data_IF_949607057947
#
_entry.id   IF_949607057947
#
_cell.length_a   1.000
_cell.length_b   1.000
_cell.length_c   1.000
_cell.angle_alpha   90.00
_cell.angle_beta   90.00
_cell.angle_gamma   90.00
#
_symmetry.space_group_name_H-M   'P 1'
#
loop_
_entity.id
_entity.type
_entity.pdbx_description
1 polymer ?
#
# COMPACT_ATOMS: atom_id res chain seq x y z
N UNK A 1 -20.84 -58.63 15.69
CA UNK A 1 -20.88 -57.60 15.09
C UNK A 1 -19.47 -56.83 14.78
N UNK A 2 -19.57 -56.46 13.72
CA UNK A 2 -18.03 -55.72 13.28
C UNK A 2 -17.82 -54.64 13.40
N UNK A 3 -17.26 -53.65 13.75
CA UNK A 3 -17.26 -52.26 13.99
C UNK A 3 -16.37 -51.52 13.14
N UNK A 4 -17.02 -50.97 11.63
CA UNK A 4 -16.34 -50.41 10.80
C UNK A 4 -15.51 -49.02 11.61
N UNK A 5 -13.62 -48.84 11.47
CA UNK A 5 -13.14 -47.56 11.63
C UNK A 5 -13.51 -47.12 10.19
N UNK A 6 -14.09 -45.72 10.32
CA UNK A 6 -14.03 -44.89 9.37
C UNK A 6 -13.02 -44.00 10.05
N UNK A 7 -11.93 -44.14 8.98
CA UNK A 7 -10.93 -42.91 9.36
C UNK A 7 -11.44 -42.26 8.71
N UNK A 8 -11.09 -40.71 8.95
CA UNK A 8 -11.51 -39.23 8.40
C UNK A 8 -9.80 -38.99 8.11
N UNK A 9 -9.31 -38.75 6.92
CA UNK A 9 -8.57 -38.58 6.73
C UNK A 9 -8.62 -36.48 6.56
N UNK A 10 -8.22 -35.92 7.43
CA UNK A 10 -8.24 -34.48 6.82
C UNK A 10 -6.75 -33.78 5.95
N UNK A 11 -7.67 -33.73 4.34
CA UNK A 11 -6.73 -33.32 3.41
C UNK A 11 -6.54 -31.73 3.94
N UNK A 12 -5.48 -31.26 4.37
CA UNK A 12 -4.83 -30.09 5.01
C UNK A 12 -4.78 -29.29 3.49
N UNK A 13 -5.46 -28.44 2.43
CA UNK A 13 -5.06 -27.85 1.56
C UNK A 13 -4.36 -26.54 2.19
N UNK A 14 -3.17 -26.68 1.49
CA UNK A 14 -2.05 -25.72 2.06
C UNK A 14 -2.59 -24.97 1.42
N UNK A 15 -3.24 -23.70 0.28
CA UNK A 15 -3.14 -22.52 -0.52
C UNK A 15 -1.72 -22.10 -0.53
N UNK A 16 -1.52 -22.10 -1.43
CA UNK A 16 0.07 -21.61 -1.64
C UNK A 16 -0.90 -20.48 -2.57
N UNK A 17 -0.43 -19.32 -1.72
CA UNK A 17 -0.52 -17.97 -2.61
C UNK A 17 1.27 -17.33 -3.12
N UNK A 18 0.53 -17.97 -4.60
CA UNK A 18 1.42 -17.43 -5.27
C UNK A 18 1.73 -16.16 -5.78
N UNK A 19 2.64 -16.02 -4.63
CA UNK A 19 3.49 -14.26 -4.72
C UNK A 19 3.18 -13.84 -6.44
N UNK A 20 2.48 -12.77 -6.42
CA UNK A 20 2.38 -12.39 -8.20
C UNK A 20 3.60 -11.29 -8.00
N UNK A 21 4.12 -11.49 -9.38
CA UNK A 21 5.06 -10.49 -9.38
C UNK A 21 4.52 -9.34 -10.16
N UNK A 22 4.96 -8.00 -9.86
CA UNK A 22 4.50 -6.75 -10.13
C UNK A 22 5.26 -6.56 -11.23
N UNK A 23 4.49 -5.71 -12.43
CA UNK A 23 5.02 -5.17 -13.48
C UNK A 23 6.03 -4.17 -12.57
N UNK A 24 7.00 -4.11 -13.41
CA UNK A 24 8.00 -2.79 -13.13
C UNK A 24 7.10 -1.45 -13.43
N UNK A 25 7.40 -0.39 -12.59
CA UNK A 25 6.93 0.75 -12.86
C UNK A 25 8.05 2.05 -11.94
N UNK A 26 8.02 3.28 -12.86
CA UNK A 26 8.36 4.07 -12.58
C UNK A 26 7.77 5.70 -12.56
N UNK A 27 7.54 6.29 -11.11
CA UNK A 27 7.09 7.39 -10.84
C UNK A 27 8.08 8.89 -10.36
N UNK A 28 7.73 9.56 -11.02
CA UNK A 28 7.97 11.28 -10.25
C UNK A 28 7.63 11.93 -9.26
N UNK A 29 8.57 12.14 -8.14
CA UNK A 29 7.49 12.41 -6.65
C UNK A 29 7.11 13.91 -7.10
N UNK A 30 5.97 14.61 -6.89
CA UNK A 30 5.57 15.95 -7.21
C UNK A 30 6.10 16.83 -6.26
N UNK A 31 6.64 16.22 -5.29
CA UNK A 31 7.22 17.02 -3.48
C UNK A 31 8.74 17.62 -3.86
N UNK A 32 9.19 16.57 -4.50
CA UNK A 32 10.79 16.31 -3.94
C UNK A 32 11.34 16.42 -5.21
N UNK A 33 10.84 16.26 -6.80
CA UNK A 33 11.17 15.89 -7.94
C UNK A 33 11.78 14.82 -8.14
N UNK A 34 11.85 13.87 -6.81
CA UNK A 34 12.87 12.23 -6.75
C UNK A 34 12.16 11.50 -7.65
N UNK A 35 12.92 10.25 -8.01
CA UNK A 35 12.46 9.20 -8.92
C UNK A 35 12.35 8.27 -8.03
N UNK A 36 11.11 6.85 -7.83
CA UNK A 36 11.15 6.00 -7.59
C UNK A 36 10.88 4.58 -8.61
N UNK A 37 11.45 3.94 -8.66
CA UNK A 37 11.67 2.60 -9.62
C UNK A 37 11.84 1.56 -9.13
N UNK A 38 10.75 0.40 -8.96
CA UNK A 38 10.46 -0.53 -8.22
C UNK A 38 11.28 -1.83 -8.57
N UNK A 39 11.97 -1.87 -9.76
CA UNK A 39 12.92 -2.63 -9.99
C UNK A 39 14.63 -2.40 -8.74
N UNK A 40 14.12 -1.08 -9.07
CA UNK A 40 15.56 -0.62 -8.04
C UNK A 40 15.58 -0.44 -6.84
N UNK A 41 14.15 -0.78 -6.34
CA UNK A 41 14.08 -0.85 -4.82
C UNK A 41 14.45 -2.86 -4.49
N UNK A 42 15.01 -3.06 -5.06
CA UNK A 42 15.58 -4.78 -4.29
C UNK A 42 16.15 -4.79 -3.36
N UNK A 43 15.93 -5.69 -2.14
CA UNK A 43 16.29 -5.83 -1.19
C UNK A 43 15.69 -5.43 0.02
N UNK A 44 14.98 -4.29 -0.33
CA UNK A 44 13.71 -3.62 0.73
C UNK A 44 12.36 -4.12 0.06
N UNK A 45 11.85 -4.16 1.42
CA UNK A 45 10.27 -4.10 1.20
C UNK A 45 9.81 -3.36 0.82
N UNK A 46 8.55 -2.61 -0.13
CA UNK A 46 8.18 -1.35 -1.03
C UNK A 46 6.87 -1.71 0.11
N UNK A 47 6.43 -0.36 0.60
CA UNK A 47 4.81 -0.12 1.15
C UNK A 47 3.91 0.70 0.01
N UNK A 48 2.89 0.80 -1.03
CA UNK A 48 3.11 1.13 -1.41
C UNK A 48 1.22 1.97 -0.73
N UNK A 49 1.19 2.73 -0.73
CA UNK A 49 0.04 3.43 0.00
C UNK A 49 -1.04 4.62 -1.15
N UNK A 50 -1.97 3.59 -1.97
CA UNK A 50 -2.91 4.71 -2.52
C UNK A 50 -3.57 5.53 -1.89
N UNK A 51 -3.63 6.75 -1.62
CA UNK A 51 -4.17 7.86 -1.40
C UNK A 51 -5.84 8.38 -1.96
N UNK A 52 -6.62 8.75 -1.22
CA UNK A 52 -7.79 9.38 -1.91
C UNK A 52 -7.74 10.57 -2.70
N UNK A 53 -8.38 11.11 -3.11
CA UNK A 53 -8.24 12.96 -3.32
C UNK A 53 -8.08 13.71 -1.98
N UNK A 54 -7.69 14.80 -2.39
CA UNK A 54 -7.43 16.34 -2.05
C UNK A 54 -7.97 16.58 -0.64
N UNK A 55 -9.61 16.03 -0.63
CA UNK A 55 -10.33 16.85 0.42
C UNK A 55 -10.72 14.94 1.89
N UNK A 56 -9.60 14.30 1.68
CA UNK A 56 -9.41 13.63 2.40
C UNK A 56 -8.66 13.72 3.69
N UNK A 57 -9.72 14.00 4.87
CA UNK A 57 -8.45 14.41 6.46
C UNK A 57 -8.26 12.94 7.09
N UNK A 58 -8.99 12.29 6.95
CA UNK A 58 -8.35 10.63 6.94
C UNK A 58 -6.76 10.43 6.19
N UNK A 59 -6.85 10.77 4.98
CA UNK A 59 -5.50 10.53 4.20
C UNK A 59 -4.37 11.26 5.17
N UNK A 60 -4.45 12.68 5.35
CA UNK A 60 -3.99 13.67 6.03
C UNK A 60 -3.04 13.07 7.29
N UNK A 61 -4.10 12.21 8.11
CA UNK A 61 -4.05 11.65 9.21
C UNK A 61 -3.15 10.43 9.37
N UNK A 62 -3.06 9.64 8.03
CA UNK A 62 -2.74 8.17 8.11
C UNK A 62 -1.01 8.66 7.35
N UNK A 63 -0.96 9.72 6.53
CA UNK A 63 -0.02 10.16 5.67
C UNK A 63 0.84 11.00 6.79
N UNK A 64 0.43 11.71 7.62
CA UNK A 64 1.51 12.26 8.65
C UNK A 64 1.96 11.18 9.86
N UNK A 65 0.74 10.31 9.82
CA UNK A 65 1.54 9.36 11.11
C UNK A 65 2.65 8.49 10.59
N UNK A 66 2.28 7.95 9.20
CA UNK A 66 3.65 6.91 8.50
C UNK A 66 4.75 7.79 8.67
N UNK A 67 4.98 9.11 8.51
CA UNK A 67 5.42 9.99 7.81
C UNK A 67 6.94 10.50 9.01
N UNK A 68 6.33 10.52 10.25
CA UNK A 68 6.70 10.64 11.35
C UNK A 68 7.39 8.97 12.25
N UNK A 69 7.03 8.18 11.81
CA UNK A 69 7.30 6.72 11.95
C UNK A 69 8.00 6.27 11.11
N UNK A 70 8.08 6.59 9.67
CA UNK A 70 9.22 5.76 8.74
C UNK A 70 10.33 5.10 9.27
N UNK A 71 11.12 6.28 10.27
CA UNK A 71 12.40 6.06 10.48
C UNK A 71 12.30 4.76 11.36
N UNK A 72 11.64 4.41 12.09
CA UNK A 72 11.67 2.91 13.10
C UNK A 72 11.78 1.75 12.09
N UNK A 73 11.16 1.59 10.73
CA UNK A 73 10.97 0.61 9.88
C UNK A 73 11.94 1.34 8.60
N UNK A 74 13.68 1.07 9.09
CA UNK A 74 14.32 1.09 7.63
C UNK A 74 14.88 0.66 6.67
N UNK A 75 14.10 -0.73 6.78
CA UNK A 75 14.30 -1.65 5.95
C UNK A 75 12.96 -2.06 4.51
N UNK A 76 12.17 -0.48 4.94
CA UNK A 76 10.27 -0.44 3.75
C UNK A 76 10.73 1.08 3.15
N UNK A 77 10.52 0.92 1.87
CA UNK A 77 10.74 1.59 1.23
C UNK A 77 8.93 2.04 1.36
N UNK A 78 8.75 3.52 1.47
CA UNK A 78 7.40 4.20 1.73
C UNK A 78 7.15 4.96 0.53
N UNK A 79 6.08 4.25 -0.25
CA UNK A 79 5.73 5.27 -1.31
C UNK A 79 4.43 5.46 -1.52
N UNK A 80 3.88 6.69 -1.19
CA UNK A 80 2.66 7.51 -1.02
C UNK A 80 2.05 7.81 -2.24
N UNK A 81 1.08 7.89 -3.16
CA UNK A 81 0.48 8.28 -4.41
C UNK A 81 -0.54 8.66 -4.41
N UNK A 82 -1.10 9.62 -5.31
CA UNK A 82 -2.14 10.18 -5.32
C UNK A 82 -2.98 10.59 -6.80
N UNK A 83 -4.07 10.39 -6.88
CA UNK A 83 -4.69 10.23 -7.93
C UNK A 83 -4.81 11.83 -8.64
N UNK A 84 -4.76 13.11 -7.63
CA UNK A 84 -4.65 14.21 -8.12
C UNK A 84 -3.82 14.97 -8.92
N UNK A 85 -4.01 16.35 -9.27
CA UNK A 85 -3.26 16.77 -10.38
C UNK A 85 -1.72 17.35 -9.22
N UNK A 86 -0.61 17.86 -9.83
CA UNK A 86 -0.06 17.82 -9.31
C UNK A 86 0.25 19.05 -8.47
N UNK A 87 -0.29 20.20 -8.74
CA UNK A 87 -0.54 21.59 -7.96
C UNK A 87 -1.77 21.17 -6.47
N UNK A 88 -2.44 19.99 -6.88
CA UNK A 88 -3.63 19.90 -5.84
C UNK A 88 -2.70 19.36 -4.71
N UNK A 89 -1.74 18.02 -5.07
CA UNK A 89 -0.72 17.02 -4.31
C UNK A 89 0.07 17.90 -3.35
N UNK A 90 0.68 19.07 -3.80
CA UNK A 90 1.71 20.05 -3.41
C UNK A 90 0.81 20.98 -2.54
N UNK A 91 -0.41 21.68 -2.57
CA UNK A 91 -1.42 22.23 -1.63
C UNK A 91 -1.51 21.51 -0.81
N UNK A 92 -1.97 19.87 -1.34
CA UNK A 92 -2.24 18.76 -0.50
C UNK A 92 -1.31 18.84 1.12
N UNK A 93 0.23 18.22 0.16
CA UNK A 93 0.89 18.61 1.24
C UNK A 93 1.65 19.20 2.48
N UNK A 94 1.19 20.35 2.09
CA UNK A 94 1.33 21.57 2.64
C UNK A 94 0.78 21.12 4.26
N UNK A 95 -0.63 20.29 3.74
CA UNK A 95 -1.41 20.74 4.95
C UNK A 95 -0.64 19.50 5.93
N UNK A 96 0.33 18.43 5.57
CA UNK A 96 0.90 17.66 6.36
C UNK A 96 0.98 17.95 7.92
N UNK A 97 1.32 17.44 9.15
CA UNK A 97 1.52 17.78 10.25
C UNK A 97 2.25 16.60 10.46
N UNK A 98 4.06 16.79 9.98
CA UNK A 98 4.75 15.90 10.44
C UNK A 98 6.26 17.07 10.41
N UNK A 99 7.08 16.67 10.98
CA UNK A 99 8.60 17.70 10.88
C UNK A 99 9.33 16.48 9.89
N UNK A 100 9.02 15.07 9.55
CA UNK A 100 9.65 14.49 8.77
C UNK A 100 8.64 14.68 7.25
N UNK A 101 9.39 14.42 5.96
CA UNK A 101 8.68 14.95 4.60
C UNK A 101 9.44 13.67 4.00
N UNK A 102 8.69 12.24 3.13
CA UNK A 102 8.22 11.64 2.57
C UNK A 102 8.02 12.02 1.21
N UNK A 103 8.50 11.73 -0.06
CA UNK A 103 8.23 11.75 -1.86
C UNK A 103 6.59 11.66 -1.67
N UNK A 104 6.09 12.43 -2.82
CA UNK A 104 4.88 11.95 -2.86
C UNK A 104 4.58 12.02 -4.67
N UNK A 105 3.77 10.72 -4.51
CA UNK A 105 3.74 10.72 -6.34
C UNK A 105 2.43 10.77 -7.00
N UNK A 106 2.55 11.29 -8.20
CA UNK A 106 0.88 11.20 -8.69
C UNK A 106 0.56 10.08 -9.54
N UNK A 107 -0.65 8.95 -9.17
CA UNK A 107 -0.88 8.54 -10.11
C UNK A 107 -2.29 9.03 -11.12
N UNK A 108 -1.86 9.79 -11.75
CA UNK A 108 -2.54 10.62 -13.41
C UNK A 108 -3.57 9.29 -13.68
N UNK A 109 -5.23 9.63 -13.23
CA UNK A 109 -6.09 8.59 -13.51
C UNK A 109 -6.43 7.75 -13.06
N UNK A 110 -5.62 6.91 -11.68
CA UNK A 110 -5.36 5.98 -10.70
C UNK A 110 -5.27 5.09 -11.80
N UNK A 111 -4.27 5.19 -12.84
CA UNK A 111 -3.82 3.88 -13.79
C UNK A 111 -2.67 2.83 -13.01
N UNK A 112 -2.23 2.85 -11.94
CA UNK A 112 -1.29 1.85 -11.18
C UNK A 112 -2.24 1.64 -9.96
N UNK A 113 -3.40 2.42 -9.74
CA UNK A 113 -4.35 1.43 -9.09
C UNK A 113 -5.09 0.56 -9.70
N UNK A 114 -5.41 1.27 -10.98
CA UNK A 114 -6.06 -0.08 -11.92
C UNK A 114 -4.74 -1.31 -12.31
N UNK A 115 -4.02 -1.08 -12.23
CA UNK A 115 -2.46 -2.34 -12.42
C UNK A 115 -2.50 -3.10 -10.90
N UNK A 116 -2.53 -2.30 -9.97
CA UNK A 116 -3.09 -3.51 -9.05
C UNK A 116 -4.33 -3.92 -8.10
N UNK A 117 -5.20 -3.45 -9.29
CA UNK A 117 -6.79 -4.33 -9.32
C UNK A 117 -7.33 -3.50 -7.73
N UNK A 118 -7.23 -2.38 -7.69
CA UNK A 118 -7.43 -2.04 -6.31
C UNK A 118 -9.19 -1.13 -6.75
N UNK A 119 -10.25 -1.76 -6.48
CA UNK A 119 -11.39 -1.76 -6.97
C UNK A 119 -12.01 -0.03 -6.60
N UNK A 120 -13.05 0.38 -7.81
CA UNK A 120 -13.36 1.31 -7.66
C UNK A 120 -14.25 1.90 -6.19
N UNK A 121 -14.35 2.97 -5.20
CA UNK A 121 -14.77 3.09 -4.12
C UNK A 121 -16.27 3.97 -4.35
N UNK A 122 -16.12 5.01 -4.90
CA UNK A 122 -16.62 6.09 -4.69
C UNK A 122 -17.03 7.21 -5.95
N UNK A 123 -18.06 8.10 -6.31
CA UNK A 123 -17.43 9.32 -7.29
C UNK A 123 -17.54 10.49 -6.50
N UNK A 124 -16.20 10.67 -6.87
CA UNK A 124 -16.20 12.36 -6.55
C UNK A 124 -15.75 13.32 -7.46
N UNK A 125 -16.58 14.48 -7.72
CA UNK A 125 -16.78 15.77 -8.42
C UNK A 125 -16.81 15.26 -9.87
N UNK A 126 -17.87 14.49 -9.95
CA UNK A 126 -18.05 13.35 -11.39
C UNK A 126 -17.12 12.23 -11.81
N UNK A 127 -15.76 11.91 -11.05
CA UNK A 127 -14.96 10.60 -11.36
C UNK A 127 -15.39 9.94 -10.41
N UNK A 128 -14.84 8.20 -10.81
CA UNK A 128 -14.68 6.87 -10.15
C UNK A 128 -13.49 7.93 -9.53
N UNK A 129 -13.20 7.21 -7.96
CA UNK A 129 -12.24 7.13 -7.29
C UNK A 129 -12.07 6.00 -6.68
N UNK A 130 -10.64 5.20 -6.67
CA UNK A 130 -10.13 3.78 -6.08
C UNK A 130 -10.26 3.85 -4.71
N UNK A 131 -10.75 2.68 -3.76
CA UNK A 131 -10.92 2.66 -2.67
C UNK A 131 -9.48 3.05 -1.72
N UNK A 132 -9.10 3.50 -0.52
CA UNK A 132 -7.92 3.74 -0.05
C UNK A 132 -7.01 1.93 -0.02
N UNK A 133 -5.87 2.15 -0.38
CA UNK A 133 -5.14 0.84 -0.26
C UNK A 133 -3.59 0.97 0.65
N UNK A 134 -3.64 -0.05 0.76
CA UNK A 134 -1.95 -0.54 1.30
C UNK A 134 -1.67 -1.58 0.88
N UNK A 135 -0.80 -1.80 -0.30
CA UNK A 135 0.48 -3.05 -0.85
C UNK A 135 1.75 -3.25 -0.42
N UNK A 136 1.84 -4.66 0.00
CA UNK A 136 3.26 -4.72 0.52
C UNK A 136 4.31 -5.59 -0.47
N UNK A 137 5.11 -4.98 -0.82
CA UNK A 137 6.06 -6.15 -1.68
C UNK A 137 6.93 -6.20 -0.44
N UNK A 138 7.41 -7.92 -0.97
CA UNK A 138 8.87 -8.27 -0.37
C UNK A 138 9.72 -7.54 -1.49
N UNK A 139 11.61 -7.67 -0.68
CA UNK A 139 12.54 -7.77 -0.77
C UNK A 139 12.81 -8.37 -2.55
N UNK A 140 11.95 -9.12 -3.32
CA UNK A 140 11.86 -9.26 -4.48
C UNK A 140 11.24 -8.82 -5.28
N UNK A 141 10.06 -7.91 -4.81
CA UNK A 141 9.29 -7.20 -5.44
C UNK A 141 7.67 -7.78 -5.86
N UNK A 142 7.53 -8.71 -4.92
CA UNK A 142 6.45 -9.89 -5.09
C UNK A 142 5.66 -9.47 -4.02
N UNK A 143 4.36 -9.11 -4.39
CA UNK A 143 3.25 -9.08 -3.51
C UNK A 143 3.05 -10.23 -2.41
N UNK A 144 2.99 -9.50 -1.49
CA UNK A 144 3.00 -10.38 0.17
C UNK A 144 1.82 -9.73 0.87
N UNK A 145 1.40 -8.77 1.18
CA UNK A 145 0.20 -8.49 1.45
C UNK A 145 -0.11 -7.15 0.65
N UNK A 146 -1.96 -7.27 1.07
CA UNK A 146 -2.95 -6.40 0.40
C UNK A 146 -3.90 -6.07 1.68
N UNK A 147 -4.01 -4.53 2.06
CA UNK A 147 -4.84 -3.82 2.60
C UNK A 147 -5.94 -2.79 1.42
N UNK A 148 -7.25 -3.44 1.47
CA UNK A 148 -7.88 -2.35 0.77
C UNK A 148 -8.90 -2.03 1.86
N UNK A 149 -9.50 -0.95 1.99
CA UNK A 149 -10.09 0.04 2.79
C UNK A 149 -11.15 -0.19 2.25
N UNK A 150 -12.03 -1.08 3.13
CA UNK A 150 -14.10 -0.98 2.95
C UNK A 150 -14.65 0.47 2.58
N UNK A 151 -14.29 1.09 3.10
CA UNK A 151 -14.46 2.86 3.00
C UNK A 151 -13.31 3.88 2.46
N UNK A 152 -13.86 4.88 2.28
CA UNK A 152 -13.13 6.10 2.42
C UNK A 152 -12.51 6.33 3.76
N UNK A 153 -12.61 6.42 4.87
CA UNK A 153 -12.10 6.31 6.26
C UNK A 153 -11.20 5.45 6.65
N UNK A 154 -11.28 4.12 6.09
CA UNK A 154 -10.72 2.95 6.81
C UNK A 154 -9.03 2.99 6.47
N UNK A 155 -8.46 2.82 6.97
CA UNK A 155 -6.53 3.01 7.02
C UNK A 155 -6.20 1.61 7.33
N UNK A 156 -5.54 1.12 6.77
CA UNK A 156 -4.63 0.36 7.51
C UNK A 156 -3.72 0.93 8.59
N UNK A 157 -3.35 0.85 10.12
CA UNK A 157 -2.79 1.66 11.23
C UNK A 157 -1.28 1.07 10.88
N UNK A 158 -0.28 2.43 11.43
CA UNK A 158 0.74 1.77 11.43
C UNK A 158 1.82 0.84 12.45
N UNK A 159 0.78 0.56 13.23
CA UNK A 159 1.31 -0.35 14.57
C UNK A 159 0.52 -1.67 14.10
N UNK A 160 -0.62 -1.92 13.03
CA UNK A 160 -0.30 -3.17 12.43
C UNK A 160 0.48 -3.32 11.46
N UNK A 161 0.87 -2.17 10.31
CA UNK A 161 1.33 -2.39 9.30
C UNK A 161 2.97 -3.13 10.04
N UNK A 162 3.63 -2.40 10.58
CA UNK A 162 5.24 -2.39 12.07
C UNK A 162 4.51 -4.33 12.38
N UNK A 163 3.72 -4.57 12.95
CA UNK A 163 3.84 -6.09 13.24
C UNK A 163 3.54 -7.03 11.90
N UNK A 164 3.13 -6.59 10.72
CA UNK A 164 2.88 -7.00 9.61
C UNK A 164 4.47 -6.96 9.05
N UNK A 165 4.83 -6.27 9.04
CA UNK A 165 6.54 -5.90 8.77
C UNK A 165 7.21 -6.97 9.45
N UNK A 166 7.31 -7.38 10.94
CA UNK A 166 7.71 -7.78 12.16
C UNK A 166 7.71 -9.36 12.02
N UNK A 167 6.12 -9.81 11.56
CA UNK A 167 5.64 -11.16 10.87
C UNK A 167 6.38 -11.82 9.79
N UNK A 168 6.86 -10.54 8.78
CA UNK A 168 7.13 -11.02 7.45
C UNK A 168 9.23 -11.76 7.10
N UNK A 169 9.25 -10.75 8.24
CA UNK A 169 10.75 -10.74 8.43
C UNK A 169 11.29 -12.26 9.72
N UNK A 170 10.46 -12.43 10.07
CA UNK A 170 10.70 -13.58 11.28
C UNK A 170 10.41 -14.69 10.20
N UNK A 171 9.48 -14.96 9.12
CA UNK A 171 9.27 -16.13 8.19
C UNK A 171 10.11 -16.54 7.23
N UNK A 172 11.16 -15.63 6.92
CA UNK A 172 12.00 -15.60 6.09
C UNK A 172 13.55 -16.31 6.49
#
# INVERSE_FOLDING_TARGET
>A
MKFLKITFALFLFSTNILAQNVKDFTLTSVTDNSTFTLSKSKGKFVAIHFLLKTECPYCIRHTSEYFEKASLLPNVIQVFIKPDSEDEIKEWANKLKSTNSLPIYQDANAKLADQFNIPNGYQFHGQVVHYPALILLNNKGEEVFRYIGKNNSDRFSFENFKAKIEELINKN
#
